data_IF_791123565054
#
_entry.id   IF_791123565054
#
_cell.length_a   1.000
_cell.length_b   1.000
_cell.length_c   1.000
_cell.angle_alpha   90.00
_cell.angle_beta   90.00
_cell.angle_gamma   90.00
#
_symmetry.space_group_name_H-M   'P 1'
#
loop_
_entity.id
_entity.type
_entity.pdbx_description
1 polymer ?
#
# COMPACT_ATOMS: atom_id res chain seq x y z
N UNK A 1 -3.22 7.06 -8.66
CA UNK A 1 -3.70 6.40 -7.70
C UNK A 1 -4.32 6.13 -6.60
N UNK A 2 -5.60 5.16 -6.36
CA UNK A 2 -6.31 6.00 -4.87
C UNK A 2 -7.28 4.53 -4.66
N UNK A 3 -8.34 4.38 -3.75
CA UNK A 3 -8.55 3.42 -3.22
C UNK A 3 -9.87 3.66 -4.15
N UNK A 4 -10.35 2.59 -5.51
CA UNK A 4 -11.33 2.65 -5.76
C UNK A 4 -12.96 2.74 -5.40
N UNK A 5 -12.76 2.57 -4.27
CA UNK A 5 -14.24 2.40 -2.79
C UNK A 5 -14.41 3.69 -2.15
N UNK A 6 -13.50 4.05 -1.69
CA UNK A 6 -13.40 5.77 -0.67
C UNK A 6 -12.68 6.56 -1.33
N UNK A 7 -11.85 6.39 -2.37
CA UNK A 7 -10.99 7.48 -3.18
C UNK A 7 -10.09 7.76 -2.13
N UNK A 8 -9.48 6.89 -0.79
CA UNK A 8 -8.55 6.79 0.20
C UNK A 8 -6.96 7.44 -0.63
N UNK A 9 -6.00 7.58 -0.28
CA UNK A 9 -4.49 7.43 -0.88
C UNK A 9 -3.35 6.75 0.18
N UNK A 10 -4.52 6.48 0.95
CA UNK A 10 -3.77 5.80 2.68
C UNK A 10 -3.84 4.30 2.31
N UNK A 11 -2.57 3.50 2.41
CA UNK A 11 -2.79 2.27 2.44
C UNK A 11 -1.66 1.85 3.36
N UNK A 12 -2.02 0.25 3.66
CA UNK A 12 -0.65 -0.72 4.55
C UNK A 12 -0.59 -1.88 3.65
N UNK A 13 0.64 -2.27 3.70
CA UNK A 13 0.61 -4.32 2.83
C UNK A 13 1.34 -4.41 4.26
N UNK A 14 1.09 -6.06 4.50
CA UNK A 14 1.56 -6.81 5.39
C UNK A 14 2.50 -7.58 4.88
N UNK A 15 3.72 -7.99 5.64
CA UNK A 15 4.92 -8.34 5.30
C UNK A 15 4.75 -10.03 5.18
N UNK A 16 5.51 -10.70 4.14
CA UNK A 16 4.74 -11.92 3.65
C UNK A 16 5.81 -12.82 4.52
N UNK A 17 7.28 -11.91 5.43
CA UNK A 17 7.95 -12.88 6.15
C UNK A 17 7.85 -12.81 7.48
N UNK A 18 7.22 -11.61 7.88
CA UNK A 18 6.95 -11.23 9.19
C UNK A 18 5.99 -10.80 9.19
N UNK A 19 4.38 -11.63 9.72
CA UNK A 19 3.25 -11.36 9.68
C UNK A 19 2.68 -10.07 10.89
N UNK A 20 3.22 -9.66 11.89
CA UNK A 20 3.19 -8.87 12.41
C UNK A 20 3.69 -7.49 12.14
N UNK A 21 4.74 -7.33 11.30
CA UNK A 21 5.09 -6.11 10.44
C UNK A 21 4.10 -5.53 9.33
N UNK A 22 3.34 -4.36 9.79
CA UNK A 22 2.47 -3.38 8.56
C UNK A 22 3.12 -2.65 8.57
N UNK A 23 3.43 -2.02 6.96
CA UNK A 23 4.38 -0.91 6.46
C UNK A 23 3.33 -0.21 5.82
N UNK A 24 3.31 1.03 6.41
CA UNK A 24 2.62 1.94 5.73
C UNK A 24 2.90 2.58 4.38
N UNK A 25 2.17 3.31 3.55
CA UNK A 25 2.47 3.96 2.33
C UNK A 25 1.25 4.69 1.89
N UNK A 26 1.49 5.86 1.36
CA UNK A 26 0.84 7.22 0.58
C UNK A 26 1.02 6.67 -0.63
N UNK A 27 -0.17 7.03 -1.75
CA UNK A 27 0.18 7.14 -3.20
C UNK A 27 0.13 8.30 -3.75
N UNK A 28 1.10 9.17 -4.02
CA UNK A 28 1.31 10.15 -4.55
C UNK A 28 1.39 10.37 -6.38
N UNK A 29 0.07 10.67 -6.56
CA UNK A 29 -0.09 10.15 -7.92
C UNK A 29 0.30 8.55 -8.60
N UNK A 30 1.10 8.78 -9.12
CA UNK A 30 2.09 7.29 -10.05
C UNK A 30 2.84 7.13 -8.91
N UNK A 31 3.10 7.62 -7.78
CA UNK A 31 4.23 7.32 -6.88
C UNK A 31 3.94 6.61 -5.59
N UNK A 32 4.40 5.66 -5.10
CA UNK A 32 4.25 5.14 -3.61
C UNK A 32 5.23 5.94 -2.87
N UNK A 33 5.21 6.29 -1.99
CA UNK A 33 5.49 7.20 -0.68
C UNK A 33 5.26 6.54 0.51
N UNK A 34 6.61 5.52 0.83
CA UNK A 34 6.38 4.65 2.32
C UNK A 34 6.30 5.88 3.14
N UNK A 35 5.88 5.51 4.77
CA UNK A 35 5.55 6.85 5.54
C UNK A 35 6.69 6.49 6.26
N UNK A 36 7.50 5.27 6.10
CA UNK A 36 8.82 4.92 7.25
C UNK A 36 10.09 5.44 6.57
N UNK A 37 10.89 6.38 7.54
CA UNK A 37 12.13 6.55 6.74
C UNK A 37 13.34 5.72 7.40
N UNK A 38 12.85 4.27 8.27
CA UNK A 38 13.73 3.64 8.20
C UNK A 38 13.04 2.21 7.87
N UNK A 39 11.98 2.18 7.41
CA UNK A 39 11.56 0.86 7.10
C UNK A 39 12.46 0.79 5.71
N UNK A 40 12.85 -0.56 5.54
CA UNK A 40 14.11 -0.85 4.52
C UNK A 40 12.68 -1.14 3.31
N UNK A 41 12.99 -0.45 2.11
CA UNK A 41 12.28 -0.25 1.33
C UNK A 41 11.91 -1.65 0.82
N UNK A 42 11.29 -2.38 1.69
CA UNK A 42 10.44 -3.85 1.26
C UNK A 42 9.52 -3.26 0.29
N UNK A 43 9.63 -3.88 -0.82
CA UNK A 43 9.88 -3.67 -2.31
C UNK A 43 8.55 -3.61 -2.38
N UNK A 44 7.78 -2.62 -2.15
CA UNK A 44 6.43 -2.21 -2.54
C UNK A 44 6.67 -2.40 -4.05
N UNK A 45 6.36 -3.67 -4.47
CA UNK A 45 6.00 -3.82 -6.03
C UNK A 45 4.71 -3.72 -6.69
N UNK A 46 4.34 -4.20 -7.83
CA UNK A 46 2.86 -3.71 -8.41
C UNK A 46 2.73 -5.22 -8.05
N UNK A 47 2.93 -6.37 -7.51
CA UNK A 47 2.19 -7.34 -6.44
C UNK A 47 1.66 -7.46 -4.92
N UNK A 48 2.45 -6.40 -4.40
CA UNK A 48 2.29 -6.54 -3.28
C UNK A 48 0.93 -6.02 -2.45
N UNK A 49 0.35 -6.82 -2.24
CA UNK A 49 -1.45 -6.61 -1.41
C UNK A 49 -1.28 -5.68 -0.59
N UNK A 50 -2.49 -4.64 -1.27
CA UNK A 50 -2.40 -3.29 -0.32
C UNK A 50 -4.09 -3.39 0.34
N UNK A 51 -3.87 -3.14 1.21
CA UNK A 51 -5.13 -2.49 2.42
C UNK A 51 -5.58 -1.24 2.75
N UNK A 52 -6.85 -0.76 2.08
CA UNK A 52 -6.86 0.71 2.46
C UNK A 52 -7.05 0.71 3.70
N UNK A 53 -6.28 1.95 4.24
CA UNK A 53 -6.61 2.33 5.69
C UNK A 53 -7.72 2.92 6.14
N UNK A 54 -9.07 3.03 5.34
CA UNK A 54 -10.35 3.90 5.32
C UNK A 54 -11.41 3.14 5.05
N UNK A 55 -11.01 2.12 4.80
CA UNK A 55 -12.14 1.07 3.76
C UNK A 55 -11.94 -0.38 3.95
N UNK A 56 -13.13 -1.13 4.31
CA UNK A 56 -12.45 -2.84 3.88
C UNK A 56 -12.44 -3.29 2.60
N UNK A 57 -11.43 -2.15 1.76
CA UNK A 57 -11.14 -2.42 -0.06
C UNK A 57 -9.46 -3.29 0.57
N UNK A 58 -9.17 -4.06 -0.10
CA UNK A 58 -8.03 -4.78 -0.01
C UNK A 58 -7.68 -5.25 -1.81
N UNK A 59 -6.81 -5.35 -2.24
CA UNK A 59 -6.01 -5.65 -3.51
C UNK A 59 -4.70 -5.60 -3.81
N UNK A 60 -4.50 -6.07 -4.92
CA UNK A 60 -2.85 -5.83 -5.32
C UNK A 60 -2.71 -4.28 -5.77
N UNK A 61 -1.62 -3.82 -5.78
CA UNK A 61 -1.28 -2.54 -5.83
C UNK A 61 -0.78 -2.14 -7.37
N UNK A 62 -0.78 -3.41 -8.37
CA UNK A 62 -0.98 -3.69 -9.84
C UNK A 62 -2.60 -2.69 -10.06
N UNK A 63 -3.17 -3.48 -9.66
CA UNK A 63 -4.83 -2.97 -9.48
C UNK A 63 -4.66 -1.33 -9.24
N UNK A 64 -4.83 -1.04 -8.63
CA UNK A 64 -5.07 0.55 -8.71
C UNK A 64 -3.77 1.59 -9.79
N UNK A 65 -3.18 0.97 -10.22
CA UNK A 65 -2.11 1.32 -11.96
C UNK A 65 -3.25 1.33 -12.96
N UNK A 66 -4.55 1.20 -12.97
CA UNK A 66 -5.52 1.18 -13.91
C UNK A 66 -6.19 1.53 -14.38
#
# INVERSE_FOLDING_TARGET
MKCPTCGSLQFYAKDPEDEFEEIRFSLQGDDVVPDSANAEPLKITSQTEAFCERCAWHGRLAELKK
#
